data_IF_409986731128
#
_entry.id   IF_409986731128
#
_cell.length_a   1.000
_cell.length_b   1.000
_cell.length_c   1.000
_cell.angle_alpha   90.00
_cell.angle_beta   90.00
_cell.angle_gamma   90.00
#
_symmetry.space_group_name_H-M   'P 1'
#
loop_
_entity.id
_entity.type
_entity.pdbx_description
1 polymer ?
#
# COMPACT_ATOMS: atom_id res chain seq x y z
N UNK A 1 -13.10 -6.90 -0.38
CA UNK A 1 -12.28 -6.00 -1.10
C UNK A 1 -11.75 -6.33 -2.36
N UNK A 2 -12.47 -5.77 -3.77
CA UNK A 2 -12.41 -6.04 -4.76
C UNK A 2 -11.86 -5.73 -5.78
N UNK A 3 -10.30 -4.91 -5.03
CA UNK A 3 -8.87 -4.87 -5.54
C UNK A 3 -8.28 -6.04 -5.69
N UNK A 4 -7.99 -6.97 -4.84
CA UNK A 4 -8.00 -8.43 -4.44
C UNK A 4 -7.58 -9.05 -5.64
N UNK A 5 -9.14 -9.30 -5.65
CA UNK A 5 -9.67 -10.16 -6.86
C UNK A 5 -9.39 -10.02 -8.30
N UNK A 6 -9.24 -8.63 -8.49
CA UNK A 6 -9.28 -8.16 -9.67
C UNK A 6 -7.37 -7.98 -10.11
N UNK A 7 -6.76 -7.90 -9.57
CA UNK A 7 -5.22 -7.74 -9.67
C UNK A 7 -4.20 -8.63 -9.19
N UNK A 8 -4.46 -10.05 -8.79
CA UNK A 8 -3.64 -10.97 -7.69
C UNK A 8 -2.00 -10.85 -7.84
N UNK A 9 -1.61 -10.66 -9.13
CA UNK A 9 -0.29 -10.22 -9.87
C UNK A 9 0.46 -8.80 -8.87
N UNK A 10 -0.39 -7.71 -8.70
CA UNK A 10 -0.02 -6.77 -7.91
C UNK A 10 0.08 -6.64 -6.44
N UNK A 11 0.02 -7.86 -5.71
CA UNK A 11 -0.33 -7.87 -3.94
C UNK A 11 1.21 -8.83 -3.97
N UNK A 12 2.25 -8.51 -2.77
CA UNK A 12 3.32 -9.19 -2.43
C UNK A 12 2.95 -9.20 -1.26
N UNK A 13 3.20 -10.36 0.01
CA UNK A 13 3.35 -10.49 1.14
C UNK A 13 4.25 -10.30 1.46
N UNK A 14 4.80 -9.52 2.09
CA UNK A 14 6.11 -8.75 2.96
C UNK A 14 6.60 -9.86 3.98
N UNK A 15 8.09 -10.47 4.22
CA UNK A 15 8.59 -10.84 5.36
C UNK A 15 8.43 -10.21 6.28
N UNK A 16 9.30 -8.77 6.47
CA UNK A 16 9.33 -8.20 7.31
C UNK A 16 7.55 -7.33 7.97
N UNK A 17 8.14 -7.13 9.50
CA UNK A 17 6.61 -6.81 9.97
C UNK A 17 5.94 -5.46 9.47
N UNK A 18 5.00 -5.26 9.04
CA UNK A 18 3.63 -3.38 8.91
C UNK A 18 4.58 -2.52 9.44
N UNK A 19 4.97 -2.33 10.57
CA UNK A 19 5.53 -1.34 11.84
C UNK A 19 6.96 -0.88 11.24
N UNK A 20 7.79 -1.80 10.64
CA UNK A 20 8.78 -1.71 9.97
C UNK A 20 8.76 -0.13 8.80
N UNK A 21 7.71 -0.57 8.42
CA UNK A 21 7.25 0.57 6.87
C UNK A 21 6.28 1.50 7.63
N UNK A 22 5.91 1.28 8.52
CA UNK A 22 5.24 2.83 9.13
C UNK A 22 6.12 3.81 9.45
N UNK A 23 7.33 2.98 9.78
CA UNK A 23 8.52 4.34 10.39
C UNK A 23 9.09 4.90 9.34
N UNK A 24 9.05 6.70 9.80
CA UNK A 24 9.60 7.40 9.31
C UNK A 24 8.82 7.80 7.59
N UNK A 25 6.93 7.07 7.86
CA UNK A 25 6.82 7.18 6.35
C UNK A 25 5.79 7.79 6.62
N UNK A 26 4.94 8.63 5.61
CA UNK A 26 3.29 9.43 6.24
C UNK A 26 2.38 8.68 5.85
N UNK A 27 1.48 8.29 6.50
CA UNK A 27 0.14 7.91 6.14
C UNK A 27 -0.75 8.21 4.72
N UNK A 28 -0.94 7.63 4.28
CA UNK A 28 -1.58 8.21 2.59
C UNK A 28 -2.55 7.13 2.40
N UNK A 29 -4.00 8.26 1.96
CA UNK A 29 -4.89 7.38 1.76
C UNK A 29 -5.54 7.34 -0.34
N UNK A 30 -5.11 6.70 -0.49
CA UNK A 30 -5.89 6.48 -2.13
C UNK A 30 -7.04 6.98 -2.27
N UNK A 31 -6.72 8.11 -3.40
CA UNK A 31 -8.24 8.75 -3.70
C UNK A 31 -8.44 8.27 -4.89
N UNK A 32 -8.07 7.57 -6.06
CA UNK A 32 -8.72 7.31 -6.74
C UNK A 32 -8.26 6.02 -7.50
N UNK A 33 -8.83 5.24 -8.97
CA UNK A 33 -8.33 4.17 -9.31
C UNK A 33 -8.74 2.81 -8.72
N UNK A 34 -8.35 1.68 -8.89
CA UNK A 34 -8.47 0.26 -8.99
C UNK A 34 -8.72 0.37 -7.00
N UNK A 35 -7.68 1.11 -6.16
CA UNK A 35 -6.86 1.03 -4.81
C UNK A 35 -7.71 1.83 -4.09
N UNK A 36 -8.92 2.79 -4.55
CA UNK A 36 -9.12 3.86 -3.84
C UNK A 36 -9.74 3.08 -2.54
N UNK A 37 -9.78 4.35 -1.65
CA UNK A 37 -10.06 4.22 0.17
C UNK A 37 -9.21 3.30 0.66
N UNK A 38 -7.94 3.04 0.03
CA UNK A 38 -7.25 2.04 0.51
C UNK A 38 -5.96 3.11 1.65
N UNK A 39 -5.74 2.60 2.78
CA UNK A 39 -4.54 3.26 3.46
C UNK A 39 -3.32 2.75 3.90
N UNK A 40 -2.43 3.44 3.74
CA UNK A 40 -0.71 2.55 3.78
C UNK A 40 -0.08 4.15 3.99
N UNK A 41 1.61 2.98 3.75
CA UNK A 41 2.93 3.79 3.31
C UNK A 41 3.07 3.89 2.00
N UNK A 42 3.11 5.13 1.36
CA UNK A 42 4.23 4.42 -0.17
C UNK A 42 5.79 4.72 0.29
N UNK A 43 6.06 2.91 -0.03
CA UNK A 43 7.77 2.70 0.34
C UNK A 43 8.12 2.00 -0.90
N UNK A 44 9.24 2.14 -1.03
CA UNK A 44 9.89 1.88 -2.57
C UNK A 44 10.75 0.27 -1.78
N UNK A 45 10.26 -0.43 -3.23
CA UNK A 45 10.51 -1.98 -2.93
C UNK A 45 10.89 -2.26 -4.38
N UNK A 46 12.09 -2.78 -4.21
CA UNK A 46 12.34 -3.49 -5.68
C UNK A 46 12.70 -2.28 -6.61
N UNK A 47 13.01 -0.60 -6.04
CA UNK A 47 13.15 0.08 -7.14
C UNK A 47 11.58 0.94 -7.64
N UNK A 48 10.20 0.37 -7.18
CA UNK A 48 9.16 0.62 -7.70
C UNK A 48 8.35 1.03 -6.30
N UNK A 49 7.79 2.41 -6.34
CA UNK A 49 6.86 2.63 -5.24
C UNK A 49 5.33 2.10 -4.99
N UNK A 50 5.27 1.32 -3.80
CA UNK A 50 3.97 0.41 -3.34
C UNK A 50 3.85 0.83 -2.32
N UNK A 51 2.27 0.64 -2.37
CA UNK A 51 1.47 1.00 -1.46
C UNK A 51 1.30 -0.30 -0.25
N UNK A 52 2.40 -0.11 0.79
CA UNK A 52 2.52 -0.98 1.86
C UNK A 52 1.15 -0.99 3.28
N UNK A 53 0.22 -2.06 3.30
CA UNK A 53 -0.50 -1.84 4.30
C UNK A 53 -0.68 -2.72 5.06
N UNK A 54 -1.55 -2.99 6.56
CA UNK A 54 -1.34 -4.08 6.65
C UNK A 54 -2.82 -4.69 6.78
N UNK A 55 -2.48 -5.82 6.22
CA UNK A 55 -3.75 -6.59 6.53
C UNK A 55 -3.69 -8.55 6.82
N UNK A 56 -4.56 -8.82 7.95
CA UNK A 56 -4.78 -10.09 8.51
C UNK A 56 -3.26 -10.34 9.20
N UNK A 57 -2.48 -9.20 10.14
CA UNK A 57 -1.26 -9.23 10.98
C UNK A 57 -0.04 -9.63 9.64
N UNK A 58 0.06 -9.04 8.70
CA UNK A 58 1.31 -9.25 7.56
C UNK A 58 1.10 -7.98 6.86
N UNK A 59 2.43 -7.41 6.48
CA UNK A 59 2.69 -6.43 5.83
C UNK A 59 2.66 -6.57 4.23
N UNK A 60 1.69 -6.21 3.53
CA UNK A 60 0.77 -6.39 1.88
C UNK A 60 1.68 -5.13 1.27
N UNK A 61 2.64 -5.41 0.05
CA UNK A 61 2.83 -4.50 -0.85
C UNK A 61 1.75 -4.44 -2.00
N UNK A 62 1.44 -2.92 -2.37
CA UNK A 62 0.24 -2.97 -3.80
C UNK A 62 1.15 -2.18 -5.15
N UNK A 63 1.92 -3.26 -6.06
CA UNK A 63 2.28 -2.40 -7.01
C UNK A 63 0.96 -1.75 -7.73
N UNK A 64 1.40 -0.87 -8.53
CA UNK A 64 0.41 -0.35 -9.46
C UNK A 64 -0.06 1.29 -9.40
N UNK A 65 0.30 1.71 -8.06
CA UNK A 65 -0.37 3.15 -7.26
C UNK A 65 0.20 3.78 -8.06
N UNK A 66 1.36 4.20 -8.98
CA UNK A 66 2.02 5.39 -8.99
C UNK A 66 1.27 6.46 -9.90
N UNK A 67 -0.16 6.13 -10.68
CA UNK A 67 -0.81 6.85 -11.33
C UNK A 67 -1.69 7.34 -10.53
N UNK A 68 -2.12 6.49 -9.45
CA UNK A 68 -2.98 7.07 -8.32
C UNK A 68 -2.92 8.37 -7.40
N UNK A 69 -3.96 9.25 -7.03
CA UNK A 69 -3.57 10.56 -6.41
C UNK A 69 -3.95 9.76 -4.87
N UNK A 70 -3.34 11.00 -3.91
CA UNK A 70 -3.18 10.50 -2.54
C UNK A 70 -3.54 11.34 -1.58
N UNK A 71 -3.74 11.43 -0.21
CA UNK A 71 -4.21 12.12 0.71
C UNK A 71 -3.06 11.92 1.74
N UNK A 72 -2.99 12.38 2.56
CA UNK A 72 -2.48 12.34 4.04
C UNK A 72 -3.49 12.03 4.73
N UNK A 73 -3.20 10.70 5.41
CA UNK A 73 -3.98 10.95 6.68
C UNK A 73 -3.76 11.50 7.80
N UNK A 74 -4.04 12.53 8.41
CA UNK A 74 -4.20 12.95 9.72
C UNK A 74 -4.26 11.71 10.49
N UNK A 75 -3.64 11.66 11.87
CA UNK A 75 -3.63 10.33 12.34
C UNK A 75 -3.95 11.30 13.97
#
# INVERSE_FOLDING_TARGET
>A
MQAITGHPENVTFLRDPFVKFAKDHVKLRVLTGLFKGLEGYIVRIDRDRQLVMEFAGYAVAIRGVHNEDFEVVEG
#
